data_IF_255854240206
#
_entry.id   IF_255854240206
#
_cell.length_a   1.000
_cell.length_b   1.000
_cell.length_c   1.000
_cell.angle_alpha   90.00
_cell.angle_beta   90.00
_cell.angle_gamma   90.00
#
_symmetry.space_group_name_H-M   'P 1'
#
loop_
_entity.id
_entity.type
_entity.pdbx_description
1 polymer ?
#
# COMPACT_ATOMS: atom_id res chain seq x y z
N UNK A 1 47.70 -11.27 -19.64
CA UNK A 1 47.21 -10.94 -18.16
C UNK A 1 48.64 -9.81 -17.61
N UNK A 2 48.26 -8.54 -17.40
CA UNK A 2 48.89 -7.80 -17.39
C UNK A 2 49.47 -7.72 -15.69
N UNK A 3 50.62 -7.23 -15.84
CA UNK A 3 51.61 -7.61 -14.74
C UNK A 3 51.38 -6.90 -13.51
N UNK A 4 50.70 -6.76 -12.48
CA UNK A 4 50.70 -5.77 -11.40
C UNK A 4 51.88 -6.09 -10.58
N UNK A 5 52.62 -4.75 -11.31
CA UNK A 5 53.95 -4.46 -10.92
C UNK A 5 54.48 -4.07 -9.47
N UNK A 6 54.17 -4.34 -8.73
CA UNK A 6 54.84 -4.73 -7.28
C UNK A 6 55.46 -2.91 -6.84
N UNK A 7 54.88 -2.12 -7.20
CA UNK A 7 55.50 -0.49 -6.87
C UNK A 7 55.29 0.29 -5.63
N UNK A 8 55.78 0.85 -4.99
CA UNK A 8 56.15 1.15 -3.91
C UNK A 8 55.04 2.94 -3.95
N UNK A 9 54.81 3.12 -5.11
CA UNK A 9 53.67 4.30 -5.18
C UNK A 9 52.59 3.79 -5.36
N UNK A 10 52.00 2.28 -5.69
CA UNK A 10 50.73 1.65 -5.77
C UNK A 10 50.37 1.42 -4.00
N UNK A 11 51.59 0.71 -3.35
CA UNK A 11 51.82 0.58 -2.16
C UNK A 11 51.24 1.89 -1.33
N UNK A 12 51.88 2.94 -1.44
CA UNK A 12 51.68 4.16 -0.48
C UNK A 12 49.74 4.51 -1.08
N UNK A 13 49.50 4.18 -2.49
CA UNK A 13 48.32 4.97 -2.90
C UNK A 13 47.15 4.06 -2.04
N UNK A 14 47.58 2.47 -2.19
CA UNK A 14 46.58 1.86 -1.81
C UNK A 14 45.92 1.68 -0.38
N UNK A 15 47.47 2.14 0.93
CA UNK A 15 47.50 2.22 2.00
C UNK A 15 46.82 3.41 2.28
N UNK A 16 47.00 4.29 1.61
CA UNK A 16 46.92 5.97 1.63
C UNK A 16 45.32 6.08 2.02
N UNK A 17 45.31 5.46 1.15
CA UNK A 17 43.34 5.48 0.85
C UNK A 17 42.81 4.35 1.49
N UNK A 18 43.25 3.57 1.96
CA UNK A 18 42.28 2.42 2.91
C UNK A 18 42.83 3.06 4.23
N UNK A 19 43.35 3.44 4.86
CA UNK A 19 43.22 3.86 6.42
C UNK A 19 42.35 5.43 5.99
N UNK A 20 42.62 6.60 5.44
CA UNK A 20 41.49 7.17 4.92
C UNK A 20 39.80 6.89 5.02
N UNK A 21 39.98 5.81 4.38
CA UNK A 21 38.38 5.43 4.31
C UNK A 21 37.72 4.40 6.04
N UNK A 22 38.73 4.40 6.21
CA UNK A 22 38.59 3.66 7.90
C UNK A 22 38.33 4.70 9.17
N UNK A 23 38.74 5.92 8.78
CA UNK A 23 38.77 7.20 10.03
C UNK A 23 37.32 8.45 9.34
N UNK A 24 36.43 7.48 7.92
CA UNK A 24 35.00 8.37 8.05
C UNK A 24 33.91 7.79 9.37
N UNK A 25 33.46 8.97 9.98
CA UNK A 25 32.52 8.96 10.50
C UNK A 25 31.43 7.72 10.44
N UNK A 26 31.22 6.71 11.08
CA UNK A 26 30.61 5.55 10.62
C UNK A 26 28.84 6.14 10.55
N UNK A 27 28.57 7.11 10.80
CA UNK A 27 27.16 8.05 10.60
C UNK A 27 27.04 8.34 9.05
N UNK A 28 28.10 8.54 8.33
CA UNK A 28 28.34 9.27 7.32
C UNK A 28 28.49 7.90 6.15
N UNK A 29 28.87 6.54 6.43
CA UNK A 29 28.65 5.93 6.01
C UNK A 29 27.38 5.06 6.01
N UNK A 30 26.62 5.29 7.17
CA UNK A 30 25.01 4.51 7.56
C UNK A 30 24.38 5.84 6.27
N UNK A 31 24.51 7.05 6.17
CA UNK A 31 23.44 8.07 5.52
C UNK A 31 23.78 7.88 4.00
N UNK A 32 24.97 7.53 3.48
CA UNK A 32 25.55 6.60 2.11
C UNK A 32 24.44 5.65 1.66
N UNK A 33 24.14 4.52 2.70
CA UNK A 33 24.03 3.27 2.71
C UNK A 33 21.72 3.87 2.93
N UNK A 34 21.50 5.29 2.32
CA UNK A 34 19.92 5.37 2.43
C UNK A 34 19.48 4.89 3.62
N UNK A 35 18.66 5.48 4.57
CA UNK A 35 17.96 4.90 5.63
C UNK A 35 16.63 3.99 5.01
N UNK A 36 17.14 2.70 5.31
CA UNK A 36 16.28 1.28 5.38
C UNK A 36 14.82 1.91 3.99
N UNK A 37 15.61 1.34 3.01
CA UNK A 37 14.07 1.51 1.98
C UNK A 37 13.19 0.71 2.20
N UNK A 38 12.26 -0.09 3.19
CA UNK A 38 11.34 -0.28 3.88
C UNK A 38 10.10 -0.31 3.54
N UNK A 39 9.53 -1.55 3.70
CA UNK A 39 7.46 -1.26 3.14
C UNK A 39 6.71 -0.53 4.40
N UNK A 40 6.17 0.85 4.69
CA UNK A 40 5.39 1.44 5.39
C UNK A 40 3.91 0.73 5.16
N UNK A 41 3.79 0.47 6.30
CA UNK A 41 2.43 0.08 6.44
C UNK A 41 1.54 1.23 7.34
N UNK A 42 0.12 1.67 6.43
CA UNK A 42 -0.29 2.71 7.84
C UNK A 42 -1.96 2.40 8.01
N UNK A 43 -2.05 2.36 9.25
CA UNK A 43 -3.15 1.16 9.28
C UNK A 43 -4.37 2.75 10.38
N UNK A 44 -5.29 2.90 9.50
CA UNK A 44 -6.31 3.62 10.05
C UNK A 44 -7.03 2.99 10.40
N UNK A 45 -7.88 3.00 12.21
CA UNK A 45 -8.88 2.90 12.81
C UNK A 45 -9.87 4.10 12.50
N UNK A 46 -11.07 3.68 11.84
CA UNK A 46 -12.68 4.52 12.20
C UNK A 46 -13.70 4.62 13.05
N UNK A 47 -13.30 5.05 14.15
CA UNK A 47 -14.31 4.55 15.16
C UNK A 47 -15.65 5.27 14.53
N UNK A 48 -16.99 5.24 14.62
CA UNK A 48 -18.03 5.33 14.14
C UNK A 48 -19.16 4.59 13.62
N UNK A 49 -20.48 4.76 13.87
CA UNK A 49 -21.54 3.34 12.65
C UNK A 49 -21.77 3.70 11.42
N UNK A 50 -20.74 3.24 11.00
CA UNK A 50 -20.14 2.43 9.47
C UNK A 50 -22.01 1.54 9.03
N UNK A 51 -22.45 2.29 8.33
CA UNK A 51 -23.51 0.87 7.54
C UNK A 51 -22.92 0.47 6.65
N UNK A 52 -22.65 -0.93 6.99
CA UNK A 52 -22.26 -1.85 5.71
C UNK A 52 -22.84 -2.01 4.93
N UNK A 53 -23.94 -2.00 4.78
CA UNK A 53 -25.05 -2.51 3.42
C UNK A 53 -25.14 -0.98 2.95
N UNK A 54 -24.65 -0.18 3.49
CA UNK A 54 -24.90 1.34 2.68
C UNK A 54 -23.66 1.51 1.77
N UNK A 55 -22.24 0.76 2.06
CA UNK A 55 -21.17 0.31 1.74
C UNK A 55 -21.14 -0.67 0.40
N UNK A 56 -21.46 -1.60 1.04
CA UNK A 56 -21.17 -2.80 0.35
C UNK A 56 -23.18 -2.97 0.16
N UNK A 57 -23.27 -2.61 -0.91
CA UNK A 57 -25.01 -2.85 -1.46
C UNK A 57 -25.29 -4.60 -1.78
N UNK A 58 -26.22 -5.26 -1.19
CA UNK A 58 -26.34 -6.23 -1.78
C UNK A 58 -27.67 -6.40 -2.18
N UNK A 59 -27.08 -5.61 -3.47
CA UNK A 59 -28.28 -4.96 -5.05
C UNK A 59 -28.98 -6.16 -5.24
N UNK A 60 -29.27 -7.46 -5.09
CA UNK A 60 -29.24 -8.69 -5.84
C UNK A 60 -30.40 -9.05 -4.66
N UNK A 61 -30.60 -8.65 -3.57
CA UNK A 61 -31.32 -9.06 -2.43
C UNK A 61 -32.58 -8.32 -1.75
N UNK A 62 -33.82 -8.72 -2.20
CA UNK A 62 -35.04 -7.75 -2.03
C UNK A 62 -35.45 -7.66 -0.70
N UNK A 63 -35.14 -8.28 0.34
CA UNK A 63 -35.39 -8.22 1.81
C UNK A 63 -34.40 -6.84 2.00
N UNK A 64 -32.95 -6.26 1.22
CA UNK A 64 -32.70 -4.95 1.82
C UNK A 64 -33.44 -4.30 1.16
N UNK A 65 -34.18 -3.77 0.09
CA UNK A 65 -35.04 -3.12 -0.76
C UNK A 65 -36.00 -3.04 0.50
N UNK A 66 -36.91 -3.98 0.78
CA UNK A 66 -38.07 -4.25 2.49
C UNK A 66 -37.60 -3.65 3.62
N UNK A 67 -36.13 -3.75 3.81
CA UNK A 67 -35.86 -2.81 5.19
C UNK A 67 -35.32 -1.90 5.34
N UNK A 68 -35.15 -1.22 3.46
CA UNK A 68 -34.70 0.18 3.46
C UNK A 68 -35.56 1.17 2.89
N UNK A 69 -36.69 1.09 2.61
CA UNK A 69 -37.85 1.52 1.56
C UNK A 69 -37.41 3.69 1.67
N UNK A 70 -36.38 4.04 2.23
CA UNK A 70 -36.32 5.40 2.07
C UNK A 70 -34.57 5.30 1.95
N UNK A 71 -33.67 4.80 1.90
CA UNK A 71 -32.26 4.66 2.35
C UNK A 71 -31.45 3.62 1.13
N UNK A 72 -32.27 2.98 0.47
CA UNK A 72 -31.86 1.67 -0.25
C UNK A 72 -31.25 2.79 -1.68
N UNK A 73 -30.28 2.22 -2.10
CA UNK A 73 -29.91 2.16 -3.05
C UNK A 73 -30.49 1.55 -4.17
N UNK A 74 -30.60 2.44 -5.31
CA UNK A 74 -31.74 1.65 -6.90
C UNK A 74 -30.30 1.07 -7.48
N UNK A 75 -30.78 -0.25 -7.88
CA UNK A 75 -29.92 -1.27 -8.58
C UNK A 75 -29.42 -0.92 -9.73
N UNK A 76 -30.02 -0.06 -10.19
CA UNK A 76 -29.16 0.48 -11.60
C UNK A 76 -28.19 1.70 -11.21
N UNK A 77 -28.61 2.08 -9.76
CA UNK A 77 -26.97 3.18 -9.30
C UNK A 77 -25.86 2.41 -8.76
N UNK A 78 -26.03 1.04 -8.36
CA UNK A 78 -25.24 0.55 -7.90
C UNK A 78 -23.39 0.40 -8.68
N UNK A 79 -22.65 0.79 -7.94
CA UNK A 79 -21.20 -0.15 -9.01
C UNK A 79 -20.90 -1.52 -8.39
N UNK A 80 -21.04 -2.11 -9.54
CA UNK A 80 -21.06 -3.34 -8.80
C UNK A 80 -19.77 -3.77 -9.36
N UNK A 81 -19.56 -4.86 -7.80
CA UNK A 81 -18.22 -5.31 -7.58
C UNK A 81 -18.55 -7.06 -8.12
N UNK A 82 -19.45 -7.79 -8.00
CA UNK A 82 -19.50 -9.23 -8.43
C UNK A 82 -21.03 -9.42 -8.27
N UNK A 83 -21.79 -10.60 -8.61
CA UNK A 83 -22.99 -10.96 -8.73
C UNK A 83 -23.56 -11.16 -7.85
N UNK A 84 -23.00 -10.22 -6.40
CA UNK A 84 -24.12 -10.51 -5.17
C UNK A 84 -23.86 -9.25 -4.44
N UNK A 85 -22.40 -7.83 -4.59
CA UNK A 85 -22.63 -7.15 -4.18
C UNK A 85 -22.15 -6.49 -4.90
N UNK A 86 -22.59 -4.85 -4.52
CA UNK A 86 -21.85 -3.26 -5.12
C UNK A 86 -21.73 -2.37 -4.37
N UNK A 87 -21.11 -1.45 -4.63
CA UNK A 87 -20.31 -0.28 -4.18
C UNK A 87 -21.64 0.74 -4.23
N UNK A 88 -21.93 2.02 -3.13
CA UNK A 88 -22.51 2.99 -3.82
C UNK A 88 -22.07 3.50 -4.46
N UNK A 89 -23.07 4.15 -5.25
CA UNK A 89 -22.57 5.63 -6.24
C UNK A 89 -21.35 6.50 -5.94
N UNK A 90 -21.54 7.27 -4.52
CA UNK A 90 -20.82 7.75 -3.58
C UNK A 90 -19.16 7.37 -3.95
N UNK A 91 -19.38 6.19 -3.73
CA UNK A 91 -17.68 5.57 -4.35
C UNK A 91 -16.90 5.21 -5.08
N UNK A 92 -17.13 5.84 -6.04
CA UNK A 92 -16.63 5.72 -7.70
C UNK A 92 -15.35 5.82 -7.60
N UNK A 93 -14.54 6.79 -6.76
CA UNK A 93 -13.42 6.93 -6.63
C UNK A 93 -12.56 5.21 -6.02
N UNK A 94 -13.25 4.69 -5.07
CA UNK A 94 -13.12 3.42 -4.55
C UNK A 94 -13.22 2.05 -5.66
N UNK A 95 -14.37 2.66 -6.39
CA UNK A 95 -14.22 1.99 -7.48
C UNK A 95 -12.97 1.35 -8.83
N UNK A 96 -12.74 3.11 -9.24
CA UNK A 96 -11.68 3.07 -9.67
C UNK A 96 -10.15 2.26 -8.94
N UNK A 97 -10.07 2.27 -8.11
CA UNK A 97 -8.63 1.40 -6.90
C UNK A 97 -9.06 0.37 -7.04
N UNK A 98 -10.20 0.01 -7.28
CA UNK A 98 -10.23 -1.44 -6.97
C UNK A 98 -10.71 -2.16 -8.54
N UNK A 99 -11.19 -1.49 -9.39
CA UNK A 99 -10.55 -1.53 -10.75
C UNK A 99 -9.12 -1.64 -11.28
N UNK A 100 -8.55 -1.22 -10.84
CA UNK A 100 -6.82 -1.51 -10.94
C UNK A 100 -5.94 -2.78 -10.19
N UNK A 101 -7.24 -3.21 -9.56
CA UNK A 101 -6.82 -3.92 -8.35
C UNK A 101 -5.46 -3.71 -7.23
N UNK A 102 -6.37 -1.97 -6.42
CA UNK A 102 -5.27 -1.78 -5.42
C UNK A 102 -5.86 -1.85 -4.38
N UNK A 103 -6.90 -2.29 -4.29
CA UNK A 103 -7.67 -2.43 -3.32
C UNK A 103 -8.87 -3.23 -2.68
N UNK A 104 -8.63 -4.01 -1.86
CA UNK A 104 -9.09 -5.40 -1.26
C UNK A 104 -9.87 -4.67 -0.20
N UNK A 105 -11.68 -5.45 0.18
CA UNK A 105 -12.79 -4.61 0.81
C UNK A 105 -12.65 -6.12 1.60
N UNK A 106 -13.09 -5.45 2.47
CA UNK A 106 -13.90 -7.09 3.78
C UNK A 106 -14.80 -6.45 4.72
N UNK A 107 -16.39 -6.80 4.11
CA UNK A 107 -16.94 -6.60 4.84
C UNK A 107 -17.36 -7.48 6.13
N UNK A 108 -17.47 -6.51 7.24
CA UNK A 108 -17.63 -7.85 8.15
C UNK A 108 -18.97 -8.31 8.63
N UNK A 109 -19.09 -9.39 8.08
CA UNK A 109 -20.27 -10.01 8.57
C UNK A 109 -20.49 -11.03 10.36
N UNK A 110 -21.10 -10.35 10.96
CA UNK A 110 -21.21 -10.40 12.17
C UNK A 110 -22.00 -11.92 12.01
N UNK A 111 -21.34 -13.30 12.15
CA UNK A 111 -22.19 -14.64 11.75
C UNK A 111 -23.07 -14.77 12.82
#
# INVERSE_FOLDING_TARGET
MNNIQNNRRFFLKLTGTGMMASLLPSSLLHAYTGGQNGKKLILLSLSGGCDTANIFVPYNESNYYALRPTIAVAKKDVLVLNDTLGLNPKFTNLKKIWDNNHLALFPATHS
#
